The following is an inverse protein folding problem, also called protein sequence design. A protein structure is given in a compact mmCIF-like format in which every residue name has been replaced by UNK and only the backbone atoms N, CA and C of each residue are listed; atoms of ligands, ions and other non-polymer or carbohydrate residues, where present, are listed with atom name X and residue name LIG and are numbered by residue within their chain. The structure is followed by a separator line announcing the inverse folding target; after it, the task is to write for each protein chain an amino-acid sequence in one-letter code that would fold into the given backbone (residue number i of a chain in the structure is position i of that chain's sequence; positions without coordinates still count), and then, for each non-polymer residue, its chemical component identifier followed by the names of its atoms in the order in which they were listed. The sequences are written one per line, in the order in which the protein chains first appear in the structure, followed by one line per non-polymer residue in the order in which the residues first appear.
data_IF_489228535138
#
_entry.id   IF_489228535138
#
_cell.length_a   1.000
_cell.length_b   1.000
_cell.length_c   1.000
_cell.angle_alpha   90.00
_cell.angle_beta   90.00
_cell.angle_gamma   90.00
#
_symmetry.space_group_name_H-M   'P 1'
#
loop_
_entity.id
_entity.type
_entity.pdbx_description
1 polymer ?
#
# COMPACT_ATOMS: atom_id res chain seq x y z
N UNK A 1 6.09 -12.37 -10.77
CA UNK A 1 4.62 -12.35 -10.57
C UNK A 1 4.10 -11.12 -10.30
N UNK A 2 3.04 -10.18 -11.18
CA UNK A 2 2.57 -8.45 -10.93
C UNK A 2 2.47 -8.90 -9.21
N UNK A 3 3.07 -7.82 -9.05
CA UNK A 3 2.40 -7.28 -7.40
C UNK A 3 1.83 -6.04 -7.43
N UNK A 4 0.46 -5.86 -6.87
CA UNK A 4 0.24 -4.50 -6.87
C UNK A 4 0.28 -3.84 -5.26
N UNK A 5 0.84 -2.62 -5.23
CA UNK A 5 0.83 -2.14 -3.75
C UNK A 5 0.59 -0.76 -3.69
N UNK A 6 -0.93 -0.70 -3.05
CA UNK A 6 -1.85 0.34 -2.82
C UNK A 6 -0.88 1.40 -1.50
N UNK A 7 -0.84 2.79 -2.15
CA UNK A 7 -0.10 3.48 -1.04
C UNK A 7 -1.05 4.92 -0.75
N UNK A 8 -1.06 5.16 0.29
CA UNK A 8 -1.73 6.30 0.88
C UNK A 8 -0.98 7.68 1.49
N UNK A 9 -1.28 9.22 1.07
CA UNK A 9 -0.60 10.40 1.61
C UNK A 9 -1.66 10.32 2.57
N UNK A 10 -0.45 10.95 3.77
CA UNK A 10 -1.67 10.85 4.95
C UNK A 10 -0.21 11.88 5.59
N UNK A 11 -0.77 12.60 6.49
CA UNK A 11 -0.07 13.67 7.59
C UNK A 11 1.28 12.90 7.87
N UNK A 12 2.51 13.36 8.27
CA UNK A 12 3.73 12.34 8.95
C UNK A 12 3.36 12.32 10.40
N UNK A 13 3.43 10.83 10.98
CA UNK A 13 3.19 10.31 11.70
C UNK A 13 4.57 10.85 12.92
N UNK A 14 5.41 11.85 12.66
CA UNK A 14 5.87 12.75 13.89
C UNK A 14 4.93 14.41 14.06
N UNK A 15 3.71 14.73 13.22
CA UNK A 15 3.14 16.31 13.43
C UNK A 15 2.26 15.75 14.13
N UNK A 16 2.25 16.51 15.39
CA UNK A 16 0.88 16.76 16.35
C UNK A 16 -0.22 17.54 15.70
N UNK A 17 -1.07 16.45 15.38
CA UNK A 17 -2.15 17.26 14.11
C UNK A 17 -3.23 18.23 15.39
N UNK A 18 -3.52 19.45 14.51
CA UNK A 18 -4.46 20.40 14.99
C UNK A 18 -6.15 20.31 14.70
N UNK A 19 -7.19 20.47 15.41
CA UNK A 19 -8.35 20.24 15.07
C UNK A 19 -8.53 21.84 14.43
N UNK A 20 -9.12 21.76 13.49
CA UNK A 20 -9.97 23.31 13.36
C UNK A 20 -10.94 24.34 14.03
N UNK A 21 -10.99 25.07 14.38
CA UNK A 21 -11.44 26.04 15.27
C UNK A 21 -13.20 25.94 15.07
N UNK A 22 -13.60 25.11 13.92
CA UNK A 22 -15.01 24.70 13.51
C UNK A 22 -15.34 23.42 13.66
N UNK A 23 -14.53 22.84 14.34
CA UNK A 23 -14.78 21.01 14.34
C UNK A 23 -15.33 20.40 13.45
N UNK A 24 -14.56 20.78 11.91
CA UNK A 24 -15.39 19.99 11.16
C UNK A 24 -13.99 19.39 10.19
N UNK A 25 -12.61 19.30 11.11
CA UNK A 25 -11.99 18.42 11.14
C UNK A 25 -10.68 18.58 11.58
N UNK A 26 -9.47 18.25 10.59
CA UNK A 26 -8.13 18.26 11.19
C UNK A 26 -7.24 19.45 10.29
N UNK A 27 -6.52 20.71 11.02
CA UNK A 27 -6.05 21.07 10.14
C UNK A 27 -4.85 21.06 9.22
N UNK A 28 -4.44 20.50 8.26
CA UNK A 28 -3.98 19.88 7.28
C UNK A 28 -3.15 21.04 6.07
N UNK A 29 -3.08 22.33 6.63
CA UNK A 29 -3.41 22.85 5.20
C UNK A 29 -1.62 23.37 5.16
N UNK A 30 -0.77 23.72 6.25
CA UNK A 30 0.64 23.64 6.21
C UNK A 30 1.22 22.38 6.86
N UNK A 31 0.58 21.46 6.89
CA UNK A 31 1.49 20.27 7.48
C UNK A 31 2.36 19.14 6.89
N UNK A 32 3.46 18.54 7.08
CA UNK A 32 4.15 17.62 6.52
C UNK A 32 3.13 16.27 6.02
N UNK A 33 3.32 15.83 4.78
CA UNK A 33 2.48 15.06 4.40
C UNK A 33 3.51 13.90 4.18
N UNK A 34 3.53 12.56 4.35
CA UNK A 34 3.73 11.37 4.07
C UNK A 34 3.54 10.17 3.48
N UNK A 35 4.01 9.24 3.00
CA UNK A 35 4.06 7.65 2.72
C UNK A 35 3.44 7.34 4.33
N UNK A 36 2.13 6.72 4.17
CA UNK A 36 1.49 6.06 5.34
C UNK A 36 3.12 4.51 5.97
N UNK A 37 3.05 4.83 7.22
CA UNK A 37 4.48 4.05 7.39
C UNK A 37 3.90 2.56 7.22
N UNK A 38 2.73 1.91 7.27
CA UNK A 38 2.38 0.83 6.95
C UNK A 38 2.47 -0.09 5.67
N UNK A 39 2.49 1.19 4.55
CA UNK A 39 2.69 1.08 3.06
C UNK A 39 4.08 1.36 2.76
N UNK A 40 4.96 1.72 3.49
CA UNK A 40 6.20 1.87 3.15
C UNK A 40 7.10 0.15 3.24
N UNK A 41 6.38 -0.45 4.50
CA UNK A 41 6.78 -1.47 4.48
C UNK A 41 5.74 -2.95 3.66
N UNK A 42 4.72 -2.28 2.84
CA UNK A 42 4.09 -2.84 1.64
C UNK A 42 5.08 -3.28 0.54
N UNK A 43 5.62 -1.71 0.53
CA UNK A 43 6.56 -1.57 -0.79
C UNK A 43 7.69 -2.60 -0.42
N UNK A 44 8.21 -2.02 0.92
CA UNK A 44 9.50 -3.27 0.67
C UNK A 44 9.67 -4.58 0.37
N UNK A 45 8.17 -4.75 0.77
CA UNK A 45 8.12 -6.38 0.67
C UNK A 45 7.58 -6.55 -0.63
N UNK A 46 7.49 -6.16 -1.17
CA UNK A 46 7.29 -6.28 -2.51
C UNK A 46 8.20 -6.34 -3.92
N UNK A 47 9.13 -5.21 -3.09
CA UNK A 47 10.44 -4.94 -3.72
C UNK A 47 11.77 -6.41 -3.34
N UNK A 48 11.30 -6.38 -1.77
CA UNK A 48 12.51 -7.96 -2.03
C UNK A 48 11.58 -9.05 -2.26
N UNK A 49 10.23 -9.23 -2.17
CA UNK A 49 9.86 -10.31 -3.89
C UNK A 49 10.58 -10.28 -5.09
N UNK A 50 10.53 -8.95 -5.71
CA UNK A 50 10.82 -9.05 -6.94
C UNK A 50 12.92 -8.83 -7.04
N UNK A 51 13.24 -8.71 -5.91
CA UNK A 51 14.67 -9.19 -5.40
C UNK A 51 15.21 -10.50 -5.68
N UNK A 52 14.38 -11.02 -5.10
CA UNK A 52 14.35 -12.32 -4.73
C UNK A 52 13.47 -13.16 -6.16
N UNK A 53 13.68 -13.04 -7.47
CA UNK A 53 12.80 -13.06 -8.49
C UNK A 53 11.61 -13.56 -8.38
N UNK A 54 10.74 -13.43 -7.53
CA UNK A 54 9.78 -14.17 -7.31
C UNK A 54 8.36 -13.26 -7.95
N UNK A 55 9.21 -11.59 -8.05
CA UNK A 55 7.74 -11.24 -8.41
C UNK A 55 8.67 -10.58 -9.83
N UNK A 56 7.93 -10.11 -10.66
CA UNK A 56 8.66 -9.24 -12.22
C UNK A 56 8.35 -8.20 -12.18
N UNK A 57 7.63 -7.61 -11.58
CA UNK A 57 6.79 -6.22 -11.52
C UNK A 57 5.81 -5.87 -10.50
N UNK A 58 6.09 -4.71 -9.96
CA UNK A 58 5.59 -4.24 -8.88
C UNK A 58 5.23 -2.65 -9.20
N UNK A 59 3.52 -2.47 -9.10
CA UNK A 59 2.81 -1.38 -9.39
C UNK A 59 2.28 -0.83 -8.58
N UNK A 60 2.80 0.43 -8.10
CA UNK A 60 1.90 0.84 -6.84
C UNK A 60 1.01 2.28 -7.14
N UNK A 61 0.05 2.24 -6.49
CA UNK A 61 -1.40 2.60 -6.48
C UNK A 61 -1.27 3.85 -5.50
N UNK A 62 -1.93 5.12 -5.62
CA UNK A 62 -2.62 5.88 -4.88
C UNK A 62 -3.93 6.37 -5.04
N UNK A 63 -4.89 6.25 -4.29
CA UNK A 63 -6.37 6.82 -4.80
C UNK A 63 -6.22 8.40 -3.84
N UNK A 64 -6.37 9.61 -4.71
CA UNK A 64 -6.46 10.88 -3.75
C UNK A 64 -5.96 12.04 -4.66
N UNK A 65 -5.85 13.25 -3.88
CA UNK A 65 -5.66 14.39 -4.89
C UNK A 65 -4.60 14.03 -5.78
N UNK A 66 -3.70 14.98 -6.47
CA UNK A 66 -2.63 15.16 -7.09
C UNK A 66 -1.36 15.21 -6.36
N UNK A 67 -1.24 15.69 -5.37
CA UNK A 67 -0.12 15.75 -4.76
C UNK A 67 0.05 14.26 -4.04
N UNK A 68 -0.33 13.23 -4.04
CA UNK A 68 -0.07 11.95 -3.81
C UNK A 68 0.80 11.33 -5.27
N UNK A 69 0.86 12.00 -6.01
CA UNK A 69 1.91 11.47 -6.98
C UNK A 69 3.54 11.91 -6.05
N UNK A 70 3.37 12.33 -5.54
CA UNK A 70 4.81 12.57 -4.64
C UNK A 70 5.18 11.18 -3.62
N UNK A 71 4.17 11.11 -2.95
CA UNK A 71 3.74 9.51 -2.23
C UNK A 71 4.65 8.37 -3.31
N UNK A 72 3.55 8.27 -4.14
CA UNK A 72 3.89 7.54 -5.55
C UNK A 72 5.30 7.69 -6.35
N UNK A 73 6.29 8.82 -6.21
CA UNK A 73 7.39 9.16 -6.68
C UNK A 73 8.43 8.45 -5.48
N UNK A 74 7.69 8.20 -4.24
CA UNK A 74 8.84 7.36 -3.48
C UNK A 74 8.32 6.26 -3.38
N UNK A 75 7.46 5.73 -3.76
CA UNK A 75 7.52 4.18 -3.97
C UNK A 75 8.39 3.81 -4.88
N UNK A 76 7.81 4.45 -6.00
CA UNK A 76 9.26 4.25 -7.46
C UNK A 76 10.81 4.48 -7.06
N UNK A 77 11.28 5.45 -6.14
CA UNK A 77 12.11 5.40 -6.04
C UNK A 77 12.65 4.42 -4.96
N UNK A 78 11.61 3.55 -3.77
CA UNK A 78 11.91 2.48 -3.12
C UNK A 78 12.25 1.33 -3.90
N UNK A 79 11.55 0.77 -5.47
CA UNK A 79 11.97 -0.02 -6.18
C UNK A 79 10.81 -0.10 -6.81
N UNK A 80 9.29 0.17 -6.85
CA UNK A 80 8.15 0.11 -7.72
C UNK A 80 9.05 -0.09 -8.93
N UNK A 81 8.14 -0.74 -10.09
CA UNK A 81 8.56 -0.90 -11.52
C UNK A 81 7.60 0.76 -11.94
N UNK A 82 6.42 0.78 -11.71
CA UNK A 82 5.28 1.92 -12.65
C UNK A 82 4.66 2.71 -11.37
N UNK A 83 3.46 3.63 -11.34
CA UNK A 83 2.73 4.04 -10.63
C UNK A 83 1.54 4.17 -11.19
N UNK A 84 0.11 4.68 -10.58
CA UNK A 84 -1.32 4.52 -11.00
C UNK A 84 -1.29 5.49 -9.84
N UNK A 85 -1.76 6.63 -10.09
CA UNK A 85 -2.64 7.53 -9.19
C UNK A 85 -4.03 8.04 -10.12
N UNK A 86 -5.09 7.48 -9.31
CA UNK A 86 -6.36 7.38 -9.28
C UNK A 86 -6.69 8.70 -8.59
N UNK A 87 -6.97 9.84 -9.45
CA UNK A 87 -6.65 11.01 -8.81
C UNK A 87 -8.49 11.23 -8.66
N UNK A 88 -8.51 11.79 -7.25
CA UNK A 88 -9.54 12.29 -6.78
C UNK A 88 -9.62 13.43 -5.42
N UNK A 89 -10.52 14.53 -5.62
CA UNK A 89 -10.46 15.63 -4.76
C UNK A 89 -11.63 15.53 -3.87
N UNK A 90 -12.64 14.16 -3.90
CA UNK A 90 -13.11 13.85 -2.96
C UNK A 90 -12.74 13.36 -1.46
N UNK A 91 -13.27 13.25 -0.61
CA UNK A 91 -12.89 12.48 0.60
C UNK A 91 -13.22 11.04 0.06
N UNK A 92 -12.19 10.43 0.04
CA UNK A 92 -12.14 8.67 -0.19
C UNK A 92 -12.41 8.04 0.92
N UNK A 93 -13.57 7.15 1.04
CA UNK A 93 -14.07 6.45 2.40
C UNK A 93 -13.02 4.90 2.00
N UNK A 94 -12.54 4.18 2.96
CA UNK A 94 -12.30 2.71 2.79
C UNK A 94 -13.11 1.93 1.41
N UNK A 95 -14.38 1.98 1.59
CA UNK A 95 -15.11 1.17 0.43
C UNK A 95 -14.81 1.86 -0.97
N UNK A 96 -14.85 2.98 -0.62
CA UNK A 96 -14.66 4.15 -2.38
C UNK A 96 -13.60 3.40 -2.79
N UNK A 97 -11.89 3.52 -2.06
CA UNK A 97 -10.91 2.79 -2.46
C UNK A 97 -10.66 1.40 -2.87
N UNK A 98 -11.45 0.74 -1.85
CA UNK A 98 -11.84 -1.08 -2.03
C UNK A 98 -12.49 -1.15 -3.54
N UNK A 99 -13.65 -0.40 -3.94
CA UNK A 99 -13.88 -0.54 -5.41
C UNK A 99 -13.14 -0.16 -6.56
N UNK A 100 -12.71 0.66 -6.09
CA UNK A 100 -11.19 1.52 -7.12
C UNK A 100 -10.16 0.43 -7.26
N UNK A 101 -9.20 -0.11 -6.38
CA UNK A 101 -8.74 -1.07 -6.58
C UNK A 101 -9.41 -2.81 -6.89
N UNK A 102 -10.36 -2.79 -6.91
CA UNK A 102 -11.03 -3.87 -7.58
C UNK A 102 -11.01 -3.52 -9.05
N UNK A 103 -11.09 -2.47 -9.43
CA UNK A 103 -11.28 -2.32 -11.04
C UNK A 103 -10.09 -1.86 -11.60
N UNK A 104 -8.90 -1.84 -10.50
CA UNK A 104 -7.45 -1.74 -10.86
C UNK A 104 -6.99 -3.53 -11.07
N UNK A 105 -7.30 -4.34 -9.78
CA UNK A 105 -6.68 -5.59 -9.77
C UNK A 105 -7.61 -6.36 -10.90
N UNK A 106 -8.94 -6.01 -11.41
CA UNK A 106 -9.58 -6.76 -12.94
C UNK A 106 -8.60 -6.33 -13.97
N UNK A 107 -8.80 -4.79 -14.19
CA UNK A 107 -7.50 -4.24 -15.30
C UNK A 107 -5.75 -4.78 -15.38
N UNK A 108 -5.41 -4.89 -14.18
CA UNK A 108 -3.70 -5.28 -13.78
C UNK A 108 -3.90 -6.77 -13.26
N UNK A 109 -4.79 -7.55 -13.08
CA UNK A 109 -4.41 -8.96 -12.73
C UNK A 109 -2.98 -9.65 -12.25
N UNK A 110 -3.14 -8.71 -10.85
CA UNK A 110 -2.37 -8.79 -10.23
C UNK A 110 -2.24 -10.51 -9.06
N UNK A 111 -1.26 -10.95 -9.07
CA UNK A 111 -1.11 -12.01 -8.45
C UNK A 111 -1.41 -11.93 -6.91
N UNK A 112 -0.61 -10.62 -6.40
CA UNK A 112 -0.84 -10.45 -4.77
C UNK A 112 -0.79 -8.84 -4.74
N UNK A 113 -1.99 -8.42 -4.04
CA UNK A 113 -2.19 -7.17 -3.57
C UNK A 113 -1.23 -7.25 -2.06
N UNK A 114 -0.43 -5.89 -1.78
CA UNK A 114 0.04 -6.20 -0.49
C UNK A 114 -0.44 -4.49 -0.18
N UNK A 115 -1.08 -4.07 1.00
CA UNK A 115 -1.50 -2.89 1.84
C UNK A 115 -0.72 -3.18 3.06
N UNK A 116 -0.81 -1.60 3.22
CA UNK A 116 -0.53 -1.41 5.00
C UNK A 116 -1.70 -2.26 6.02
N UNK A 117 -1.70 -2.32 6.97
CA UNK A 117 -2.92 -2.80 7.74
C UNK A 117 -3.79 -1.85 8.27
N UNK A 118 -3.23 -0.27 8.27
CA UNK A 118 -4.73 0.57 8.57
C UNK A 118 -3.27 2.17 7.82
N UNK A 119 -4.22 3.11 7.27
CA UNK A 119 -3.95 4.11 7.43
C UNK A 119 -4.09 4.99 8.51
N UNK A 120 -2.96 6.00 8.99
CA UNK A 120 -2.76 6.02 10.49
C UNK A 120 -3.56 7.88 10.73
N UNK A 121 -4.40 8.11 9.84
CA UNK A 121 -5.40 9.00 9.87
C UNK A 121 -6.48 9.10 10.03
N UNK A 122 -7.22 7.58 9.44
CA UNK A 122 -8.52 7.30 9.75
C UNK A 122 -8.53 5.99 10.35
N UNK A 123 -7.33 4.89 10.90
CA UNK A 123 -7.18 4.37 11.76
C UNK A 123 -8.10 2.93 11.32
N UNK A 124 -8.75 3.14 9.94
CA UNK A 124 -10.17 2.14 9.66
C UNK A 124 -10.05 0.51 9.57
N UNK A 125 -8.93 0.28 9.38
CA UNK A 125 -8.07 -1.02 8.99
C UNK A 125 -8.71 -1.85 7.85
N UNK A 126 -9.65 -1.32 7.54
CA UNK A 126 -10.54 -1.96 6.52
C UNK A 126 -10.91 -2.53 4.91
N UNK A 127 -9.69 -1.17 4.52
CA UNK A 127 -9.59 -1.81 2.86
C UNK A 127 -8.95 -2.93 2.20
N UNK A 128 -8.22 -3.80 2.83
CA UNK A 128 -7.73 -4.32 2.42
C UNK A 128 -8.45 -5.75 2.29
N UNK A 129 -9.06 -5.63 3.82
CA UNK A 129 -10.35 -6.89 3.70
C UNK A 129 -11.86 -6.40 2.44
N UNK A 130 -11.78 -5.23 2.82
CA UNK A 130 -13.14 -5.09 1.83
C UNK A 130 -12.15 -5.27 0.48
N UNK A 131 -11.55 -5.16 0.18
CA UNK A 131 -11.15 -5.30 -0.96
C UNK A 131 -10.69 -7.03 -1.41
N UNK A 132 -10.41 -7.69 -0.47
CA UNK A 132 -10.54 -9.15 -0.47
C UNK A 132 -12.24 -10.03 -0.90
N UNK A 133 -12.88 -9.25 -0.04
CA UNK A 133 -13.87 -9.77 -0.12
C UNK A 133 -14.52 -9.32 -1.66
N UNK A 134 -14.66 -7.93 -2.16
CA UNK A 134 -15.37 -7.50 -3.37
C UNK A 134 -14.27 -8.41 -4.62
N UNK A 135 -13.22 -8.39 -4.69
CA UNK A 135 -13.11 -9.63 -5.64
C UNK A 135 -12.80 -11.13 -4.99
N UNK A 136 -13.63 -11.41 -4.05
CA UNK A 136 -13.65 -13.06 -4.05
C UNK A 136 -11.95 -13.42 -3.77
N UNK A 137 -11.49 -12.89 -2.69
CA UNK A 137 -9.81 -13.17 -2.99
C UNK A 137 -9.78 -13.98 -1.77
N UNK A 138 -8.79 -14.53 -1.44
CA UNK A 138 -8.47 -14.81 0.28
C UNK A 138 -7.38 -13.76 0.81
N UNK A 139 -7.33 -13.43 1.97
CA UNK A 139 -6.82 -12.39 2.30
C UNK A 139 -5.96 -13.26 3.71
N UNK A 140 -4.66 -12.54 4.14
CA UNK A 140 -3.96 -12.76 5.25
C UNK A 140 -3.42 -11.11 5.81
N UNK A 141 -4.32 -10.95 7.10
CA UNK A 141 -4.00 -9.50 7.59
C UNK A 141 -3.10 -9.56 8.63
N UNK A 142 -2.63 -8.64 8.81
CA UNK A 142 -1.38 -8.22 10.26
C UNK A 142 -0.17 -9.38 9.68
N UNK A 143 0.15 -9.35 8.51
CA UNK A 143 1.29 -10.10 7.93
C UNK A 143 2.67 -9.98 8.87
N UNK A 144 3.45 -10.39 9.58
CA UNK A 144 5.18 -10.34 10.00
C UNK A 144 6.00 -11.43 9.33
N UNK A 145 5.59 -12.15 8.53
CA UNK A 145 6.28 -12.72 7.32
C UNK A 145 5.37 -13.47 6.15
N UNK A 146 5.72 -13.45 4.81
CA UNK A 146 5.36 -13.63 3.77
C UNK A 146 6.40 -14.60 3.03
N UNK A 147 6.06 -15.52 2.46
CA UNK A 147 6.37 -16.81 1.84
C UNK A 147 6.11 -17.11 0.63
N UNK A 148 6.50 -17.19 -0.60
CA UNK A 148 5.76 -17.10 -1.85
C UNK A 148 6.87 -18.52 -2.30
N UNK A 149 5.90 -19.65 -2.49
CA UNK A 149 5.85 -20.62 -3.20
C UNK A 149 4.88 -21.38 -3.85
N UNK A 150 5.34 -22.41 -4.98
CA UNK A 150 4.28 -23.32 -5.73
C UNK A 150 3.12 -22.57 -5.94
N UNK A 151 2.69 -21.71 -6.04
CA UNK A 151 1.73 -20.44 -6.45
C UNK A 151 0.19 -20.53 -4.93
N UNK A 152 1.38 -20.20 -4.04
CA UNK A 152 0.69 -20.29 -2.66
C UNK A 152 1.49 -19.20 -2.01
N UNK A 153 0.87 -18.26 -0.97
CA UNK A 153 1.33 -17.31 0.18
C UNK A 153 1.25 -17.93 1.49
N UNK A 154 2.28 -18.39 1.62
CA UNK A 154 2.57 -19.27 3.20
C UNK A 154 3.11 -17.18 4.02
N UNK A 155 1.59 -17.20 5.14
CA UNK A 155 1.88 -16.20 5.94
C UNK A 155 1.79 -16.25 7.44
N UNK A 156 2.62 -15.45 8.01
CA UNK A 156 2.42 -15.97 9.51
C UNK A 156 1.98 -13.99 9.80
N UNK A 157 1.20 -14.02 10.40
CA UNK A 157 0.20 -13.30 11.26
C UNK A 157 0.01 -12.88 12.68
N UNK A 158 0.14 -11.73 13.22
CA UNK A 158 0.24 -11.15 13.97
C UNK A 158 -0.85 -10.88 15.06
N UNK A 159 -1.40 -11.97 15.62
CA UNK A 159 -2.78 -12.39 16.29
C UNK A 159 -2.78 -11.93 17.71
N UNK A 160 -3.53 -11.11 18.97
CA UNK A 160 -3.73 -10.82 20.05
C UNK A 160 -2.65 -12.05 21.09
N UNK A 161 -3.26 -13.19 20.72
CA UNK A 161 -1.97 -14.42 21.36
C UNK A 161 -0.49 -14.95 20.71
N UNK A 162 0.06 -14.33 20.12
CA UNK A 162 0.89 -14.38 19.31
C UNK A 162 0.85 -14.49 17.71
N UNK A 163 1.43 -15.77 16.85
CA UNK A 163 1.44 -15.81 15.91
C UNK A 163 0.29 -17.10 15.57
N UNK A 164 -0.08 -16.53 13.96
CA UNK A 164 -0.44 -17.25 13.11
C UNK A 164 -0.30 -17.79 11.72
N UNK A 165 -0.44 -18.86 11.36
CA UNK A 165 0.12 -19.16 10.39
C UNK A 165 -1.04 -19.68 9.01
N UNK A 166 -1.14 -19.05 8.40
CA UNK A 166 -1.72 -19.20 6.71
C UNK A 166 -1.46 -19.73 5.68
N UNK A 167 -1.57 -20.38 5.02
CA UNK A 167 -1.82 -20.79 3.53
C UNK A 167 -2.04 -20.15 2.39
N UNK A 168 -2.38 -19.31 1.43
CA UNK A 168 -3.61 -18.93 0.95
C UNK A 168 -2.88 -19.44 -0.77
N UNK A 169 -4.12 -19.36 -1.66
CA UNK A 169 -4.08 -19.42 -2.85
C UNK A 169 -4.20 -18.47 -3.86
N UNK A 170 -2.96 -18.17 -4.29
CA UNK A 170 -2.66 -17.21 -5.06
C UNK A 170 -4.32 -17.27 -6.26
N UNK A 171 -4.37 -16.17 -6.72
CA UNK A 171 -4.57 -14.21 -6.31
C UNK A 171 -4.68 -14.09 -4.83
N UNK A 172 -4.01 -13.50 -4.57
CA UNK A 172 -4.73 -13.50 -2.86
C UNK A 172 -4.44 -11.89 -2.27
N UNK A 173 -4.99 -11.19 -1.16
CA UNK A 173 -4.51 -10.23 -0.64
C UNK A 173 -3.99 -10.15 0.77
N UNK A 174 -2.94 -9.56 0.89
CA UNK A 174 -2.11 -9.53 2.31
C UNK A 174 -1.95 -7.60 2.75
N UNK A 175 -2.02 -8.06 4.32
CA UNK A 175 -1.70 -6.18 4.89
C UNK A 175 -1.02 -6.95 6.03
N UNK A 176 0.33 -5.50 5.68
CA UNK A 176 0.98 -5.50 6.55
C UNK A 176 1.55 -5.27 7.99
N UNK A 177 1.74 -6.27 8.50
CA UNK A 177 2.16 -5.40 9.96
C UNK A 177 3.58 -4.42 9.94
N UNK A 178 3.88 -4.21 11.67
CA UNK A 178 5.28 -3.21 11.17
C UNK A 178 6.25 -3.87 11.32
N UNK A 179 5.97 -5.89 11.58
CA UNK A 179 7.23 -6.64 12.20
C UNK A 179 7.63 -7.10 10.88
N UNK A 180 6.97 -6.69 9.65
CA UNK A 180 7.09 -7.93 8.37
C UNK A 180 8.51 -7.00 8.24
N UNK A 181 9.13 -5.81 7.82
CA UNK A 181 10.27 -5.87 7.37
C UNK A 181 10.48 -4.05 8.30
N UNK A 182 11.68 -3.89 7.92
CA UNK A 182 12.46 -2.57 7.70
C UNK A 182 12.25 -1.96 6.38
N UNK A 183 11.62 -0.59 6.28
CA UNK A 183 12.05 -0.13 4.41
C UNK A 183 13.22 0.54 4.47
N UNK A 184 14.07 0.45 3.27
CA UNK A 184 15.04 0.61 3.23
C UNK A 184 15.13 1.88 2.68
N UNK A 185 16.39 3.10 2.83
CA UNK A 185 16.73 4.49 2.97
C UNK A 185 16.74 4.91 1.03
N UNK A 186 16.14 5.56 1.00
CA UNK A 186 16.28 5.71 -1.07
C UNK A 186 17.43 6.75 -0.94
N UNK A 187 18.25 6.76 -1.97
CA UNK A 187 19.21 7.56 -2.02
C UNK A 187 18.99 8.20 -3.31
N UNK A 188 19.69 9.30 -3.06
CA UNK A 188 19.64 10.11 -4.31
C UNK A 188 19.65 9.94 -5.37
N UNK A 189 20.08 8.90 -5.84
CA UNK A 189 20.66 8.22 -7.55
C UNK A 189 18.96 7.64 -7.78
N UNK A 190 18.46 6.98 -7.07
CA UNK A 190 17.39 6.31 -6.96
C UNK A 190 15.97 7.10 -7.10
N UNK A 191 15.87 8.26 -6.21
CA UNK A 191 15.07 9.50 -6.38
C UNK A 191 15.23 9.87 -7.92
N UNK A 192 16.37 10.60 -8.57
CA UNK A 192 16.78 11.19 -9.79
C UNK A 192 16.14 10.29 -10.37
N UNK A 193 16.11 8.31 -10.89
CA UNK A 193 15.65 7.40 -11.29
C UNK A 193 13.86 7.32 -11.38
N UNK A 194 14.09 7.44 -10.38
CA UNK A 194 12.16 7.31 -9.96
C UNK A 194 11.31 8.63 -10.93
N UNK A 195 12.06 9.72 -10.91
CA UNK A 195 11.30 11.15 -11.77
C UNK A 195 11.03 10.46 -13.23
N UNK A 196 11.75 9.61 -13.64
CA UNK A 196 11.97 9.01 -15.13
C UNK A 196 10.87 7.93 -15.10
N UNK A 197 10.33 7.03 -13.86
CA UNK A 197 9.55 5.79 -14.17
C UNK A 197 8.19 6.08 -14.37
N UNK A 198 7.92 5.26 -15.12
CA UNK A 198 6.40 5.85 -15.76
C UNK A 198 5.25 6.10 -14.21
N UNK A 199 4.29 6.66 -14.20
CA UNK A 199 3.53 7.26 -13.65
C UNK A 199 2.15 7.87 -14.22
N UNK A 200 1.05 7.21 -14.58
CA UNK A 200 -0.24 7.28 -15.39
C UNK A 200 -0.85 8.01 -14.04
N UNK A 201 -1.81 8.98 -14.82
CA UNK A 201 -3.44 9.13 -14.01
C UNK A 201 -4.24 8.82 -14.39
N UNK A 202 -5.24 8.38 -13.63
CA UNK A 202 -6.77 8.43 -14.19
C UNK A 202 -7.89 8.85 -13.17
N UNK A 203 -8.94 9.13 -14.02
CA UNK A 203 -9.81 9.73 -13.37
C UNK A 203 -11.01 9.49 -12.90
#
# INVERSE_FOLDING_TARGET
MKILVPVKRVVDYNVKVRVKSDNTGVDIANVKMSMNPFDEIAVEEAVRLKEAGVATEVVAVSVGVAQAQETLRTALAIGADRAILVESNDGVEPLAVAKILKALVDKEQPQLVILGKQAIDDDSNQTGQMLAALAGLPQATFASKVTIADGKATVAREVDGGAETLSLTLPAVVTTDLRLNEPRYVTLPNIMKAKKKPLETVK
#
